data_IF_362535078559
#
_entry.id   IF_362535078559
#
_cell.length_a   1.000
_cell.length_b   1.000
_cell.length_c   1.000
_cell.angle_alpha   90.00
_cell.angle_beta   90.00
_cell.angle_gamma   90.00
#
_symmetry.space_group_name_H-M   'P 1'
#
loop_
_entity.id
_entity.type
_entity.pdbx_description
1 polymer ?
#
# COMPACT_ATOMS: atom_id res chain seq x y z
N UNK A 1 -6.70 -13.46 16.41
CA UNK A 1 -8.00 -12.51 15.65
C UNK A 1 -7.71 -11.04 16.58
N UNK A 2 -7.03 -9.44 15.92
CA UNK A 2 -7.46 -8.34 17.03
C UNK A 2 -8.72 -7.80 17.78
N UNK A 3 -8.82 -8.13 18.74
CA UNK A 3 -10.21 -7.69 19.28
C UNK A 3 -10.48 -6.61 19.19
N UNK A 4 -9.77 -5.54 18.77
CA UNK A 4 -10.56 -4.23 18.27
C UNK A 4 -10.16 -3.78 17.17
N UNK A 5 -11.36 -3.76 16.26
CA UNK A 5 -11.37 -3.50 14.81
C UNK A 5 -10.75 -2.47 14.58
N UNK A 6 -10.63 -1.17 15.52
CA UNK A 6 -10.10 -0.27 15.59
C UNK A 6 -9.01 0.71 15.12
N UNK A 7 -7.95 -0.73 15.46
CA UNK A 7 -6.67 -0.29 15.90
C UNK A 7 -5.88 -0.06 14.91
N UNK A 8 -5.24 1.05 14.33
CA UNK A 8 -4.11 1.29 13.18
C UNK A 8 -3.27 0.27 13.58
N UNK A 9 -2.45 0.04 12.58
CA UNK A 9 -1.28 -0.44 12.10
C UNK A 9 0.17 0.27 11.45
N UNK A 10 1.22 0.70 12.17
CA UNK A 10 2.68 1.08 11.95
C UNK A 10 3.78 -0.18 11.64
N UNK A 11 4.44 0.29 10.92
CA UNK A 11 5.56 -0.45 10.60
C UNK A 11 7.10 0.19 10.99
N UNK A 12 7.67 -0.15 12.22
CA UNK A 12 8.62 0.78 12.88
C UNK A 12 9.47 -0.05 12.29
N UNK A 13 10.71 0.53 11.51
CA UNK A 13 12.29 -0.01 11.14
C UNK A 13 12.96 -0.01 12.75
N UNK A 14 13.38 -0.51 13.01
CA UNK A 14 14.11 -0.58 14.18
C UNK A 14 15.41 -1.22 14.20
N UNK A 15 16.51 -0.44 14.10
CA UNK A 15 18.17 -0.57 14.08
C UNK A 15 17.79 -1.37 15.94
N UNK A 16 18.73 -2.18 16.10
CA UNK A 16 18.90 -3.24 17.13
C UNK A 16 20.83 -3.28 17.11
N UNK A 17 21.50 -2.93 18.11
CA UNK A 17 22.89 -3.47 18.26
C UNK A 17 22.95 -4.76 18.67
N UNK A 18 23.80 -5.47 18.15
CA UNK A 18 24.41 -7.05 18.53
C UNK A 18 24.33 -7.22 20.02
N UNK A 19 23.67 -7.18 20.87
CA UNK A 19 24.26 -7.08 22.22
C UNK A 19 22.62 -8.05 22.58
N UNK A 20 23.24 -9.54 23.38
CA UNK A 20 21.69 -10.35 23.26
C UNK A 20 20.91 -9.66 24.05
N UNK A 21 19.40 -10.24 23.99
CA UNK A 21 18.21 -10.02 24.82
C UNK A 21 17.63 -8.08 24.49
N UNK A 22 18.51 -7.77 23.39
CA UNK A 22 18.23 -6.18 22.88
C UNK A 22 16.56 -6.53 22.25
N UNK A 23 16.28 -7.34 21.02
CA UNK A 23 15.02 -7.46 20.74
C UNK A 23 14.37 -7.90 21.80
N UNK A 24 14.77 -8.86 22.04
CA UNK A 24 13.29 -9.16 23.59
C UNK A 24 12.85 -7.91 24.68
N UNK A 25 13.90 -7.45 24.72
CA UNK A 25 13.71 -6.39 25.30
C UNK A 25 12.55 -4.80 24.84
N UNK A 26 13.18 -4.66 23.00
CA UNK A 26 11.92 -3.89 22.86
C UNK A 26 10.72 -4.66 22.68
N UNK A 27 10.30 -5.52 22.26
CA UNK A 27 9.27 -6.58 22.43
C UNK A 27 8.08 -6.62 23.57
N UNK A 28 9.23 -6.44 24.58
CA UNK A 28 8.47 -6.39 26.06
C UNK A 28 7.90 -4.93 26.53
N UNK A 29 8.77 -3.53 25.69
CA UNK A 29 8.48 -3.15 25.99
C UNK A 29 6.90 -2.40 25.27
N UNK A 30 6.84 -2.52 24.38
CA UNK A 30 5.88 -2.26 23.36
C UNK A 30 4.78 -2.90 23.67
N UNK A 31 4.97 -4.27 24.00
CA UNK A 31 3.55 -4.81 25.06
C UNK A 31 3.36 -4.22 26.10
N UNK A 32 4.05 -3.58 27.01
CA UNK A 32 4.10 -2.98 28.37
C UNK A 32 3.31 -1.42 28.09
N UNK A 33 3.66 -0.79 27.08
CA UNK A 33 3.09 -0.17 26.46
C UNK A 33 1.44 -0.31 25.91
N UNK A 34 0.92 -1.65 26.12
CA UNK A 34 -0.02 -1.85 25.42
C UNK A 34 -0.53 -2.07 23.88
N UNK A 35 0.90 -1.95 23.04
CA UNK A 35 0.70 -2.15 21.51
C UNK A 35 0.87 -3.54 21.68
N UNK A 36 0.26 -3.75 20.46
CA UNK A 36 0.09 -5.27 19.81
C UNK A 36 1.20 -5.83 18.85
N UNK A 37 1.92 -6.20 19.03
CA UNK A 37 3.00 -7.11 18.15
C UNK A 37 2.38 -8.35 16.80
N UNK A 38 2.83 -7.56 15.72
CA UNK A 38 1.91 -7.94 14.28
C UNK A 38 3.03 -8.92 14.06
N UNK A 39 3.84 -9.08 12.49
CA UNK A 39 4.98 -9.38 11.78
C UNK A 39 6.41 -8.88 12.25
N UNK A 40 7.21 -9.43 12.15
CA UNK A 40 9.00 -9.02 12.57
C UNK A 40 9.46 -9.82 11.31
N UNK A 41 10.35 -8.95 10.29
CA UNK A 41 11.14 -9.17 9.52
C UNK A 41 12.40 -8.53 9.49
N UNK A 42 13.12 -9.24 9.29
CA UNK A 42 14.75 -9.08 9.26
C UNK A 42 14.73 -7.99 8.04
N UNK A 43 15.12 -7.13 7.84
CA UNK A 43 15.83 -6.41 6.92
C UNK A 43 17.06 -6.27 6.50
N UNK A 44 18.34 -5.91 7.47
CA UNK A 44 19.55 -6.20 7.47
C UNK A 44 20.24 -7.09 8.84
N UNK A 45 21.39 -7.28 8.22
CA UNK A 45 21.86 -7.91 9.50
C UNK A 45 23.70 -7.61 9.33
N UNK A 46 24.54 -7.48 10.56
CA UNK A 46 26.16 -7.18 10.41
C UNK A 46 26.40 -7.74 11.77
N UNK A 47 27.44 -7.88 11.76
CA UNK A 47 27.96 -7.73 12.88
C UNK A 47 27.96 -7.48 14.14
N UNK A 48 27.54 -5.80 14.03
CA UNK A 48 27.32 -4.93 14.98
C UNK A 48 25.81 -4.41 14.97
N UNK A 49 24.80 -4.50 14.29
CA UNK A 49 24.06 -4.51 14.37
C UNK A 49 22.49 -5.23 13.73
N UNK A 50 21.41 -5.49 13.85
CA UNK A 50 20.52 -5.47 13.16
C UNK A 50 19.46 -4.90 12.83
N UNK A 51 18.99 -4.63 11.75
CA UNK A 51 17.62 -3.95 11.17
C UNK A 51 16.33 -4.63 10.87
N UNK A 52 15.99 -4.60 11.50
CA UNK A 52 14.06 -5.09 11.41
C UNK A 52 12.95 -4.13 11.35
N UNK A 53 11.98 -4.06 10.48
CA UNK A 53 10.72 -4.22 10.28
C UNK A 53 9.57 -4.83 11.26
N UNK A 54 9.19 -4.34 12.41
CA UNK A 54 8.41 -4.68 13.35
C UNK A 54 6.95 -3.96 13.03
N UNK A 55 6.21 -4.62 12.81
CA UNK A 55 4.35 -4.41 12.96
C UNK A 55 3.90 -4.10 13.84
N UNK A 56 3.25 -2.77 14.60
CA UNK A 56 3.02 -2.25 15.47
C UNK A 56 1.62 -2.08 15.47
N UNK A 57 0.61 -2.90 15.92
CA UNK A 57 -0.94 -1.98 16.14
C UNK A 57 -1.54 -1.72 17.39
N UNK A 58 -1.56 -0.39 17.40
CA UNK A 58 -1.95 0.83 18.27
C UNK A 58 -3.78 1.30 18.19
N UNK A 59 -3.78 2.23 19.12
CA UNK A 59 -5.26 2.72 19.17
C UNK A 59 -5.85 3.98 18.63
N UNK A 60 -4.52 4.52 18.25
CA UNK A 60 -4.34 5.57 17.51
C UNK A 60 -2.79 6.26 17.43
N UNK A 61 -2.68 7.28 16.60
CA UNK A 61 -1.14 8.14 16.39
C UNK A 61 -0.41 8.72 17.86
N UNK A 62 -1.57 8.73 18.71
CA UNK A 62 -0.52 9.40 20.20
C UNK A 62 -0.26 8.37 20.67
N UNK A 63 -1.01 6.63 20.70
CA UNK A 63 -0.46 5.90 21.33
C UNK A 63 1.10 5.18 20.85
N UNK A 64 0.82 5.58 18.95
CA UNK A 64 2.07 4.93 18.39
C UNK A 64 3.16 6.15 19.14
N UNK A 65 3.38 7.53 19.37
CA UNK A 65 3.83 8.37 19.64
C UNK A 65 4.23 7.81 21.27
N UNK A 66 3.68 7.13 21.99
CA UNK A 66 4.08 7.04 23.34
C UNK A 66 5.05 5.27 23.25
N UNK A 67 4.81 4.76 22.60
CA UNK A 67 5.68 4.15 21.73
C UNK A 67 7.04 4.03 21.43
N UNK A 68 6.54 4.73 20.43
CA UNK A 68 8.35 5.64 19.90
C UNK A 68 9.09 6.34 20.99
N UNK A 69 8.61 6.75 22.18
CA UNK A 69 9.23 7.41 22.88
C UNK A 69 9.68 6.37 23.87
N UNK A 70 8.97 5.51 24.56
CA UNK A 70 9.50 4.27 25.30
C UNK A 70 10.94 3.76 24.54
N UNK A 71 10.79 3.26 23.50
CA UNK A 71 11.79 2.72 22.96
C UNK A 71 12.48 3.54 22.67
N UNK A 72 12.67 4.95 22.62
CA UNK A 72 14.20 5.53 22.56
C UNK A 72 14.59 6.15 24.02
N UNK A 73 14.07 5.40 24.86
CA UNK A 73 14.77 4.53 26.84
C UNK A 73 15.57 3.75 26.41
N UNK A 74 15.55 2.72 25.41
CA UNK A 74 16.63 1.67 25.26
C UNK A 74 17.80 2.02 24.77
N UNK A 75 18.93 2.02 25.01
CA UNK A 75 20.38 2.58 24.50
C UNK A 75 20.88 1.62 23.50
N UNK A 76 20.18 0.80 23.13
CA UNK A 76 20.85 -0.31 22.16
C UNK A 76 19.67 -0.86 21.07
N UNK A 77 18.72 0.93 21.03
CA UNK A 77 17.83 0.14 20.24
C UNK A 77 17.35 1.76 19.22
N UNK A 78 16.83 1.58 17.72
CA UNK A 78 17.21 3.02 17.01
C UNK A 78 15.70 2.64 16.46
N UNK A 79 14.95 3.46 16.26
CA UNK A 79 13.67 3.70 15.42
C UNK A 79 14.41 4.72 14.39
N UNK A 80 14.69 4.09 13.18
CA UNK A 80 14.92 4.51 11.56
C UNK A 80 13.80 5.36 10.96
N UNK A 81 12.42 4.61 11.14
CA UNK A 81 11.37 5.15 10.09
C UNK A 81 10.59 4.76 11.12
N UNK A 82 8.92 5.58 10.65
CA UNK A 82 7.69 4.69 10.83
C UNK A 82 6.81 4.89 9.89
N UNK A 83 6.31 3.99 9.34
CA UNK A 83 5.72 3.68 8.01
C UNK A 83 4.53 3.16 8.26
N UNK A 84 3.22 4.14 7.34
CA UNK A 84 2.23 3.36 7.14
C UNK A 84 1.91 2.63 5.82
N UNK A 85 1.89 1.30 6.19
CA UNK A 85 2.03 0.37 4.98
C UNK A 85 0.48 0.28 4.17
N UNK A 86 -0.30 0.80 4.93
CA UNK A 86 -1.77 1.11 4.22
C UNK A 86 -1.73 2.09 3.30
N UNK A 87 -1.34 3.75 3.68
CA UNK A 87 -1.48 4.57 3.24
C UNK A 87 0.00 4.43 1.72
N UNK A 88 1.04 3.06 2.03
CA UNK A 88 2.23 3.07 0.81
C UNK A 88 1.10 2.57 -0.15
N UNK A 89 0.19 1.34 0.04
CA UNK A 89 -0.18 0.70 -0.69
C UNK A 89 -1.15 1.28 -1.72
N UNK A 90 -1.86 1.98 -0.95
CA UNK A 90 -2.99 3.02 -1.63
C UNK A 90 -2.15 4.44 -2.56
N UNK A 91 -0.87 4.59 -2.22
CA UNK A 91 0.04 5.72 -3.06
C UNK A 91 0.03 5.57 -4.80
N UNK A 92 -0.62 6.48 -5.25
CA UNK A 92 -0.64 6.34 -6.57
C UNK A 92 -1.77 5.66 -7.34
N UNK A 93 -2.53 5.03 -6.22
CA UNK A 93 -3.60 4.03 -6.91
C UNK A 93 -3.43 3.09 -6.46
N UNK A 94 -4.41 1.83 -6.97
CA UNK A 94 -3.90 0.31 -7.03
C UNK A 94 -4.29 0.12 -8.41
N UNK A 95 -4.90 0.39 -9.56
CA UNK A 95 -4.69 0.02 -10.42
C UNK A 95 -3.84 0.52 -11.30
N UNK A 96 -3.34 0.21 -12.25
CA UNK A 96 -2.16 0.69 -13.51
C UNK A 96 -2.55 0.57 -15.17
N UNK A 97 -2.93 1.79 -15.68
CA UNK A 97 -3.43 1.22 -17.17
C UNK A 97 -2.05 0.91 -18.22
N UNK A 98 -1.63 -0.08 -18.83
CA UNK A 98 -0.86 -0.50 -19.59
C UNK A 98 -1.35 -0.46 -20.63
N UNK A 99 -0.59 0.05 -21.69
CA UNK A 99 -0.77 -0.06 -23.39
C UNK A 99 -0.34 -1.61 -23.55
N UNK A 100 -1.31 -2.39 -24.49
CA UNK A 100 -1.02 -3.39 -24.79
C UNK A 100 0.49 -4.00 -26.15
N UNK A 101 0.42 -2.87 -26.67
CA UNK A 101 1.43 -2.86 -27.55
C UNK A 101 2.14 -1.11 -27.65
N UNK A 102 3.55 -1.88 -27.51
CA UNK A 102 4.88 -1.14 -27.78
C UNK A 102 5.16 -0.03 -29.12
N UNK A 103 4.79 1.18 -29.64
CA UNK A 103 4.87 2.16 -30.10
C UNK A 103 6.52 2.47 -30.28
N UNK A 104 7.39 1.54 -30.94
CA UNK A 104 8.65 1.76 -31.09
C UNK A 104 9.17 2.13 -32.46
N UNK A 105 7.97 2.11 -33.54
CA UNK A 105 8.16 2.72 -34.93
C UNK A 105 7.07 3.48 -35.54
N UNK A 106 7.39 4.20 -37.02
CA UNK A 106 6.73 4.66 -37.20
C UNK A 106 5.60 3.76 -37.63
N UNK A 107 6.00 2.69 -38.34
CA UNK A 107 4.88 1.42 -38.86
C UNK A 107 4.29 0.96 -37.66
N UNK A 108 4.48 0.95 -36.73
CA UNK A 108 3.30 0.74 -35.47
C UNK A 108 2.69 1.64 -35.56
N UNK A 109 3.17 2.83 -35.45
CA UNK A 109 2.56 4.15 -34.84
C UNK A 109 1.08 4.13 -35.96
N UNK A 110 1.41 3.62 -37.20
CA UNK A 110 0.37 3.62 -38.14
C UNK A 110 -0.70 2.85 -38.24
N UNK A 111 -0.78 1.82 -37.56
CA UNK A 111 -1.15 0.43 -37.08
C UNK A 111 -2.41 0.67 -36.23
N UNK A 112 -1.57 1.75 -35.35
CA UNK A 112 -2.62 1.82 -33.85
C UNK A 112 -3.55 2.94 -33.81
N UNK A 113 -2.37 4.15 -34.07
CA UNK A 113 -3.12 5.25 -34.83
C UNK A 113 -3.73 5.64 -36.28
N UNK A 114 -3.50 6.65 -36.89
CA UNK A 114 -3.75 7.02 -38.38
C UNK A 114 -2.77 6.20 -39.58
N UNK A 115 -3.32 6.25 -40.21
CA UNK A 115 -4.84 5.33 -40.79
C UNK A 115 -5.38 4.49 -40.39
N UNK A 116 -4.57 3.19 -39.87
CA UNK A 116 -5.20 2.25 -39.14
C UNK A 116 -6.19 2.55 -38.37
N UNK A 117 -6.19 2.85 -37.30
CA UNK A 117 -7.52 2.84 -36.20
C UNK A 117 -9.03 3.19 -37.19
N UNK A 118 -8.81 4.11 -38.67
CA UNK A 118 -10.25 4.70 -39.07
C UNK A 118 -10.72 3.08 -39.75
N UNK A 119 -10.15 2.39 -40.27
CA UNK A 119 -10.77 0.67 -40.56
C UNK A 119 -11.18 0.10 -39.20
N UNK A 120 -10.99 0.16 -37.95
CA UNK A 120 -11.25 -0.55 -36.86
C UNK A 120 -12.46 0.33 -36.48
N UNK A 121 -12.55 1.73 -36.49
CA UNK A 121 -14.06 2.27 -36.31
C UNK A 121 -14.85 2.55 -37.38
N UNK A 122 -14.93 1.95 -38.60
CA UNK A 122 -15.56 1.88 -39.33
C UNK A 122 -15.91 0.75 -39.20
N UNK A 123 -15.88 -0.99 -38.78
CA UNK A 123 -16.14 -2.11 -38.53
C UNK A 123 -16.78 -2.31 -37.30
N UNK A 124 -16.48 -1.13 -36.24
CA UNK A 124 -17.48 -0.94 -35.12
C UNK A 124 -18.72 -0.35 -35.81
N UNK A 125 -18.50 1.18 -36.63
CA UNK A 125 -19.91 1.34 -37.02
C UNK A 125 -20.35 0.63 -37.56
N UNK A 126 -20.06 -0.43 -38.17
CA UNK A 126 -21.30 -1.49 -39.08
C UNK A 126 -21.69 -2.05 -38.09
N UNK A 127 -20.93 -2.87 -37.15
CA UNK A 127 -21.22 -4.22 -36.43
C UNK A 127 -20.61 -3.50 -35.06
N UNK A 128 -21.73 -3.16 -34.09
CA UNK A 128 -21.51 -2.45 -32.37
C UNK A 128 -21.17 -3.80 -31.63
N UNK A 129 -21.11 -4.57 -31.79
CA UNK A 129 -20.67 -5.78 -31.03
C UNK A 129 -18.98 -6.31 -31.06
N UNK A 130 -18.74 -5.52 -32.14
CA UNK A 130 -17.42 -5.48 -32.67
C UNK A 130 -16.36 -4.41 -31.10
N UNK A 131 -17.18 -3.57 -31.20
CA UNK A 131 -16.27 -2.46 -29.78
C UNK A 131 -16.08 -3.69 -28.60
N UNK A 132 -17.01 -4.94 -28.13
CA UNK A 132 -16.43 -5.53 -26.67
C UNK A 132 -14.98 -6.16 -27.02
N UNK A 133 -14.57 -6.34 -28.59
CA UNK A 133 -13.84 -7.21 -29.14
C UNK A 133 -12.38 -6.21 -29.43
N UNK A 134 -12.59 -4.85 -29.88
CA UNK A 134 -11.86 -4.36 -30.39
C UNK A 134 -11.15 -2.74 -29.67
N UNK A 135 -11.93 -2.46 -27.98
CA UNK A 135 -12.17 -2.13 -27.14
C UNK A 135 -11.99 -2.45 -25.72
N UNK A 136 -11.43 -1.43 -25.07
CA UNK A 136 -11.60 -2.13 -23.61
C UNK A 136 -12.88 -1.81 -22.66
N UNK A 137 -13.89 -1.69 -23.25
CA UNK A 137 -14.98 -1.73 -22.58
C UNK A 137 -15.52 -3.03 -21.80
N UNK A 138 -15.40 -4.06 -22.43
CA UNK A 138 -15.97 -5.76 -21.92
C UNK A 138 -14.89 -5.61 -20.49
N UNK A 139 -13.84 -5.09 -20.31
CA UNK A 139 -13.02 -5.01 -19.10
C UNK A 139 -13.49 -4.19 -18.08
N UNK A 140 -13.99 -3.09 -18.49
CA UNK A 140 -14.83 -1.83 -17.20
C UNK A 140 -16.19 -2.35 -16.88
N UNK A 141 -16.84 -2.02 -15.91
CA UNK A 141 -17.79 -1.73 -14.99
C UNK A 141 -17.55 -0.54 -14.31
N UNK A 142 -18.72 0.32 -14.48
CA UNK A 142 -18.84 1.81 -14.24
C UNK A 142 -19.55 1.36 -12.59
N UNK A 143 -19.28 1.93 -11.73
CA UNK A 143 -19.06 2.14 -10.64
C UNK A 143 -19.52 3.79 -10.02
N UNK A 144 -21.33 4.44 -10.25
CA UNK A 144 -21.36 5.45 -9.80
C UNK A 144 -21.84 5.97 -8.09
N UNK A 145 -21.19 6.84 -7.24
CA UNK A 145 -21.00 6.90 -6.55
C UNK A 145 -21.83 8.71 -5.69
N UNK A 146 -22.15 9.02 -4.72
CA UNK A 146 -22.14 10.36 -4.30
C UNK A 146 -21.20 10.53 -3.04
N UNK A 147 -20.87 9.26 -2.24
CA UNK A 147 -20.63 9.07 -1.01
C UNK A 147 -21.13 9.61 0.19
N UNK A 148 -22.45 9.64 -0.31
CA UNK A 148 -23.47 9.45 1.21
C UNK A 148 -23.87 8.30 1.92
N UNK A 149 -23.28 7.38 1.45
CA UNK A 149 -23.54 6.15 2.41
C UNK A 149 -22.14 5.15 2.35
N UNK A 150 -20.89 5.68 2.78
CA UNK A 150 -19.72 4.75 2.73
C UNK A 150 -19.98 3.84 4.05
N UNK A 151 -19.61 2.49 3.51
CA UNK A 151 -19.60 1.17 4.76
C UNK A 151 -19.12 1.73 5.96
N UNK A 152 -19.79 1.59 7.13
CA UNK A 152 -18.42 2.10 8.34
C UNK A 152 -18.27 3.66 8.50
N UNK A 153 -18.59 4.11 7.34
CA UNK A 153 -18.19 5.78 7.76
C UNK A 153 -19.28 6.96 7.58
N UNK A 154 -20.18 6.62 6.81
CA UNK A 154 -21.49 7.20 6.53
C UNK A 154 -21.33 8.11 5.50
N UNK A 155 -21.61 9.54 5.65
CA UNK A 155 -21.32 10.71 4.58
C UNK A 155 -20.32 11.44 4.47
N UNK A 156 -19.16 11.27 3.67
CA UNK A 156 -17.70 11.50 3.73
C UNK A 156 -17.96 12.01 2.18
N UNK A 157 -18.78 12.21 1.36
CA UNK A 157 -18.53 13.13 -0.10
C UNK A 157 -17.66 11.69 -0.90
N UNK A 158 -18.02 12.05 -2.30
CA UNK A 158 -17.30 11.71 -3.39
C UNK A 158 -16.03 11.60 -3.74
N UNK A 159 -15.20 12.54 -2.94
CA UNK A 159 -13.75 11.97 -2.80
C UNK A 159 -12.87 12.43 -1.66
#
# INVERSE_FOLDING_TARGET
MSKNPHKIMRTLRVRNDSVPGTLGKLLVLIGEQNGDIGSIRLVQETHQYTVRDVSVYADDEAHIEQILQAIAQIPASRVLAVRDEVLELHDKGKIAVRSRCTIDSLQVLRRVYTPGVAEVCLKIAADHSLARQYTAISHFVAIVTDGTAVLGLGDIGPL
#
